data_IF_405857927595
#
_entry.id   IF_405857927595
#
_cell.length_a   1.000
_cell.length_b   1.000
_cell.length_c   1.000
_cell.angle_alpha   90.00
_cell.angle_beta   90.00
_cell.angle_gamma   90.00
#
_symmetry.space_group_name_H-M   'P 1'
#
loop_
_entity.id
_entity.type
_entity.pdbx_description
1 polymer ?
#
# COMPACT_ATOMS: atom_id res chain seq x y z
N UNK A 1 -19.32 -16.63 -7.79
CA UNK A 1 -18.66 -16.00 -6.37
C UNK A 1 -17.94 -15.04 -6.64
N UNK A 2 -18.61 -13.65 -6.15
CA UNK A 2 -18.04 -12.30 -5.81
C UNK A 2 -16.76 -12.51 -5.07
N UNK A 3 -15.53 -11.88 -6.12
CA UNK A 3 -14.25 -12.07 -5.24
C UNK A 3 -13.85 -10.70 -4.68
N UNK A 4 -14.09 -10.60 -3.16
CA UNK A 4 -14.35 -9.35 -2.24
C UNK A 4 -12.68 -9.28 -2.04
N UNK A 5 -12.40 -7.82 -2.08
CA UNK A 5 -10.94 -7.21 -1.95
C UNK A 5 -10.77 -7.13 -0.40
N UNK A 6 -11.83 -6.98 0.15
CA UNK A 6 -11.68 -6.94 2.08
C UNK A 6 -11.31 -7.87 2.15
N UNK A 7 -11.64 -9.39 2.06
CA UNK A 7 -11.61 -10.64 2.24
C UNK A 7 -10.16 -11.04 1.51
N UNK A 8 -9.63 -10.57 0.69
CA UNK A 8 -8.04 -10.59 0.05
C UNK A 8 -7.03 -9.96 0.66
N UNK A 9 -7.58 -9.17 1.26
CA UNK A 9 -6.79 -8.04 2.21
C UNK A 9 -6.45 -8.83 3.50
N UNK A 10 -7.62 -9.33 4.01
CA UNK A 10 -7.24 -10.06 5.11
C UNK A 10 -6.55 -11.68 5.11
N UNK A 11 -6.82 -11.58 4.32
CA UNK A 11 -5.96 -13.06 3.82
C UNK A 11 -4.29 -12.73 3.45
N UNK A 12 -4.54 -11.98 2.99
CA UNK A 12 -2.97 -11.43 3.16
C UNK A 12 -2.20 -11.52 4.19
N UNK A 13 -2.93 -10.37 4.60
CA UNK A 13 -2.22 -10.10 6.50
C UNK A 13 -2.36 -11.18 7.07
N UNK A 14 -3.33 -12.54 7.16
CA UNK A 14 -3.15 -13.63 7.43
C UNK A 14 -2.24 -14.48 7.25
N UNK A 15 -1.12 -13.90 6.55
CA UNK A 15 0.03 -14.78 5.48
C UNK A 15 -0.80 -15.70 4.79
N UNK A 16 -2.18 -15.80 4.28
CA UNK A 16 -2.51 -16.78 3.66
C UNK A 16 -2.46 -16.84 1.89
N UNK A 17 -0.94 -16.69 2.21
CA UNK A 17 -0.45 -16.36 -0.10
C UNK A 17 -1.29 -17.67 -0.72
N UNK A 18 -1.22 -18.45 -0.41
CA UNK A 18 -1.57 -19.63 -1.15
C UNK A 18 -2.73 -19.40 -1.60
N UNK A 19 -2.55 -19.17 -3.38
CA UNK A 19 -3.91 -18.64 -3.87
C UNK A 19 -4.36 -17.26 -4.02
N UNK A 20 -3.71 -16.61 -3.37
CA UNK A 20 -3.89 -14.69 -3.47
C UNK A 20 -3.59 -14.14 -4.50
N UNK A 21 -3.02 -14.81 -5.16
CA UNK A 21 -2.69 -14.20 -6.63
C UNK A 21 -4.00 -14.87 -7.83
N UNK A 22 -4.34 -15.78 -7.69
CA UNK A 22 -5.45 -16.67 -8.22
C UNK A 22 -6.94 -15.95 -7.87
N UNK A 23 -7.25 -15.30 -6.66
CA UNK A 23 -8.47 -14.88 -6.40
C UNK A 23 -8.02 -13.58 -7.12
N UNK A 24 -7.08 -12.70 -6.87
CA UNK A 24 -6.40 -11.33 -7.69
C UNK A 24 -7.24 -11.24 -8.78
N UNK A 25 -6.31 -12.30 -9.79
CA UNK A 25 -6.79 -12.80 -11.29
C UNK A 25 -8.23 -12.62 -11.69
N UNK A 26 -8.89 -12.45 -10.44
CA UNK A 26 -10.56 -12.92 -10.71
C UNK A 26 -11.40 -11.22 -10.75
N UNK A 27 -10.60 -10.14 -9.90
CA UNK A 27 -11.40 -9.11 -9.66
C UNK A 27 -11.59 -8.78 -11.13
N UNK A 28 -12.93 -7.84 -11.23
CA UNK A 28 -13.38 -6.71 -12.01
C UNK A 28 -12.00 -5.40 -11.83
N UNK A 29 -12.14 -4.18 -12.76
CA UNK A 29 -11.66 -3.28 -12.69
C UNK A 29 -11.82 -2.78 -10.82
N UNK A 30 -13.48 -2.67 -10.42
CA UNK A 30 -13.56 -1.60 -9.62
C UNK A 30 -12.96 -2.55 -8.21
N UNK A 31 -12.93 -4.07 -7.79
CA UNK A 31 -13.07 -4.89 -7.36
C UNK A 31 -10.95 -4.52 -7.09
N UNK A 32 -10.46 -4.44 -8.11
CA UNK A 32 -9.33 -3.84 -8.16
C UNK A 32 -8.40 -2.90 -7.69
N UNK A 33 -9.28 -1.65 -8.17
CA UNK A 33 -9.21 -0.29 -7.80
C UNK A 33 -9.41 -0.27 -5.82
N UNK A 34 -10.50 -0.94 -5.32
CA UNK A 34 -11.07 -0.96 -4.30
C UNK A 34 -9.61 -1.72 -3.19
N UNK A 35 -8.88 -2.86 -4.31
CA UNK A 35 -8.02 -3.69 -3.43
C UNK A 35 -6.81 -2.69 -3.40
N UNK A 36 -6.51 -1.96 -4.53
CA UNK A 36 -5.06 -1.02 -4.39
C UNK A 36 -5.69 -0.38 -3.20
N UNK A 37 -6.00 0.48 -3.18
CA UNK A 37 -6.74 1.80 -1.80
C UNK A 37 -6.75 1.04 -0.67
N UNK A 38 -7.43 -0.44 -0.23
CA UNK A 38 -7.28 -0.99 0.73
C UNK A 38 -5.89 -1.16 1.17
N UNK A 39 -4.62 -1.94 -0.11
CA UNK A 39 -3.65 -2.17 0.07
C UNK A 39 -2.65 -0.83 0.59
N UNK A 40 -3.01 0.33 0.16
CA UNK A 40 -2.10 1.26 0.91
C UNK A 40 -2.65 1.76 2.19
N UNK A 41 -3.73 1.56 1.73
CA UNK A 41 -4.51 2.11 3.80
C UNK A 41 -3.60 1.38 4.62
N UNK A 42 -3.71 -0.12 4.47
CA UNK A 42 -2.82 -1.45 5.36
C UNK A 42 -1.56 -0.57 5.54
N UNK A 43 -0.48 -0.22 4.26
CA UNK A 43 0.63 -0.06 4.66
C UNK A 43 0.73 0.81 4.98
N UNK A 44 0.03 2.20 5.18
CA UNK A 44 0.06 3.45 5.86
C UNK A 44 0.34 3.26 7.36
N UNK A 45 -0.57 2.06 7.56
CA UNK A 45 -1.11 2.22 9.05
C UNK A 45 0.14 1.23 9.87
N UNK A 46 0.54 0.14 8.88
CA UNK A 46 2.25 -0.96 9.38
C UNK A 46 3.25 0.54 9.49
N UNK A 47 3.06 1.32 8.25
CA UNK A 47 4.45 2.27 8.52
C UNK A 47 4.61 2.95 9.64
N UNK A 48 3.66 3.75 9.94
CA UNK A 48 2.94 4.67 10.83
C UNK A 48 3.17 3.81 12.51
N UNK A 49 2.86 2.96 12.57
CA UNK A 49 3.09 2.13 13.77
C UNK A 49 5.09 1.80 13.58
N UNK A 50 5.40 1.54 12.86
CA UNK A 50 6.83 1.14 12.41
C UNK A 50 7.64 2.15 12.87
N UNK A 51 7.49 3.07 12.09
CA UNK A 51 8.65 4.59 11.84
C UNK A 51 8.00 5.86 12.07
N UNK A 52 8.98 6.74 12.63
CA UNK A 52 8.34 7.97 12.82
C UNK A 52 8.89 8.82 11.75
N UNK A 53 7.99 10.16 11.21
CA UNK A 53 8.26 11.36 10.46
C UNK A 53 9.45 12.26 11.07
N UNK A 54 10.31 12.58 10.41
CA UNK A 54 11.89 13.38 10.80
C UNK A 54 12.80 12.28 11.17
N UNK A 55 12.61 11.00 11.09
CA UNK A 55 13.63 9.68 11.45
C UNK A 55 14.88 10.13 10.25
N UNK A 56 15.63 9.37 10.60
CA UNK A 56 16.73 9.10 9.83
C UNK A 56 16.41 7.91 8.51
N UNK A 57 17.26 8.23 7.77
CA UNK A 57 17.19 7.37 6.24
C UNK A 57 17.15 5.71 6.34
N UNK A 58 18.63 5.82 7.27
CA UNK A 58 19.21 4.14 7.48
C UNK A 58 17.74 2.98 8.03
N UNK A 59 17.33 3.19 8.69
CA UNK A 59 16.33 2.06 9.52
C UNK A 59 15.43 1.72 8.05
N UNK A 60 14.87 3.05 7.14
CA UNK A 60 13.75 2.46 5.91
C UNK A 60 14.84 1.76 4.90
N UNK A 61 16.18 1.71 5.17
CA UNK A 61 16.75 1.42 3.66
C UNK A 61 17.03 -0.30 4.06
N UNK A 62 17.34 -0.19 5.43
CA UNK A 62 17.54 -1.42 5.79
C UNK A 62 16.08 -2.16 6.09
N UNK A 63 15.09 -1.99 6.24
CA UNK A 63 13.88 -2.59 5.95
C UNK A 63 13.62 -2.72 4.85
N UNK A 64 13.47 -1.59 4.16
CA UNK A 64 13.17 -2.38 2.76
C UNK A 64 14.11 -3.48 1.78
N UNK A 65 15.18 -3.64 2.27
CA UNK A 65 16.31 -4.18 1.94
C UNK A 65 16.12 -5.70 2.49
N UNK A 66 15.56 -5.84 3.98
CA UNK A 66 15.22 -7.30 4.25
C UNK A 66 14.03 -7.78 4.12
N UNK A 67 13.02 -6.45 3.22
CA UNK A 67 11.97 -6.94 2.56
C UNK A 67 12.15 -7.67 1.17
N UNK A 68 12.92 -7.04 1.12
CA UNK A 68 12.98 -7.57 -0.71
C UNK A 68 14.06 -8.93 -0.57
N UNK A 69 14.90 -8.91 0.65
CA UNK A 69 15.71 -10.25 0.43
C UNK A 69 14.68 -11.58 0.96
N UNK A 70 13.51 -11.05 1.39
CA UNK A 70 12.43 -12.16 2.25
C UNK A 70 11.57 -12.76 0.97
N UNK A 71 10.86 -11.24 0.21
CA UNK A 71 10.30 -11.75 -0.57
C UNK A 71 10.00 -11.38 -2.29
N UNK A 72 11.00 -10.65 -2.35
CA UNK A 72 11.24 -10.56 -3.61
C UNK A 72 12.25 -11.71 -4.15
N UNK A 73 11.98 -12.63 -4.81
CA UNK A 73 12.56 -13.97 -4.87
C UNK A 73 13.43 -13.59 -6.17
N UNK A 74 13.43 -13.30 -7.12
CA UNK A 74 14.07 -11.92 -7.80
C UNK A 74 15.22 -11.31 -8.06
N UNK A 75 14.98 -10.88 -6.95
CA UNK A 75 15.78 -9.54 -6.30
C UNK A 75 15.66 -8.43 -7.05
N UNK A 76 14.71 -8.35 -8.36
CA UNK A 76 13.87 -7.53 -9.69
C UNK A 76 12.77 -7.30 -9.18
N UNK A 77 12.28 -7.78 -8.59
CA UNK A 77 10.43 -7.50 -8.66
C UNK A 77 10.08 -6.17 -8.23
N UNK A 78 11.16 -6.19 -7.18
CA UNK A 78 10.74 -4.84 -6.33
C UNK A 78 11.84 -3.44 -6.36
N UNK A 79 11.79 -2.76 -7.22
CA UNK A 79 12.82 -1.03 -7.23
C UNK A 79 12.79 -0.97 -5.84
N UNK A 80 13.83 -0.94 -4.98
CA UNK A 80 14.36 -0.52 -3.74
C UNK A 80 13.79 0.88 -3.06
N UNK A 81 14.19 2.05 -4.82
CA UNK A 81 13.64 3.18 -4.48
C UNK A 81 11.92 3.45 -4.85
N UNK A 82 11.59 3.38 -5.44
CA UNK A 82 10.04 3.20 -5.42
C UNK A 82 9.42 2.32 -3.97
N UNK A 83 10.27 1.64 -3.28
CA UNK A 83 9.77 0.75 -2.15
C UNK A 83 9.83 2.03 -1.07
N UNK A 84 11.08 2.33 -1.21
CA UNK A 84 11.54 3.45 -0.15
C UNK A 84 10.14 4.45 -0.21
N UNK A 85 10.12 5.47 -1.41
CA UNK A 85 9.09 6.18 -2.06
C UNK A 85 7.88 6.10 -0.95
N UNK A 86 7.16 4.58 -1.35
CA UNK A 86 6.36 4.25 -0.58
C UNK A 86 6.01 4.34 1.22
N UNK A 87 7.12 4.03 1.70
CA UNK A 87 7.41 4.67 3.10
C UNK A 87 7.59 5.76 3.25
N UNK A 88 8.43 6.68 2.65
CA UNK A 88 7.89 7.96 3.06
C UNK A 88 7.05 8.78 2.60
N UNK A 89 5.89 8.17 1.85
CA UNK A 89 4.55 9.29 1.40
C UNK A 89 3.74 8.26 2.24
N UNK A 90 3.80 7.02 3.00
CA UNK A 90 2.99 7.16 4.10
C UNK A 90 3.23 7.77 5.33
N UNK A 91 4.88 8.10 5.82
CA UNK A 91 5.25 9.23 6.66
C UNK A 91 4.42 10.58 6.41
N UNK A 92 4.17 11.10 5.60
CA UNK A 92 3.84 12.34 4.86
C UNK A 92 4.98 13.55 4.45
N UNK A 93 6.41 12.57 4.18
CA UNK A 93 7.80 12.93 4.06
C UNK A 93 7.53 13.15 2.26
N UNK A 94 6.47 12.64 1.62
CA UNK A 94 6.77 12.45 -0.20
C UNK A 94 5.26 12.65 -0.18
N UNK A 95 5.37 12.95 -2.04
CA UNK A 95 4.06 12.77 -2.80
C UNK A 95 2.89 11.68 -2.54
N UNK A 96 2.33 11.34 -2.49
CA UNK A 96 1.30 9.86 -3.19
C UNK A 96 1.37 9.35 -3.84
N UNK A 97 2.16 8.09 -4.11
CA UNK A 97 2.58 6.87 -5.43
C UNK A 97 1.43 6.45 -5.70
N UNK A 98 1.31 6.67 -7.03
CA UNK A 98 0.22 6.22 -8.00
C UNK A 98 -0.24 4.40 -7.37
N UNK A 99 -1.23 4.05 -7.66
CA UNK A 99 -1.56 2.83 -7.86
C UNK A 99 -0.76 1.92 -9.43
N UNK A 100 -0.27 1.86 -9.71
CA UNK A 100 0.49 0.93 -10.71
C UNK A 100 0.97 -0.27 -10.39
N UNK A 101 0.78 -0.92 -11.53
CA UNK A 101 1.46 -2.70 -10.94
C UNK A 101 2.91 -2.89 -10.23
N UNK A 102 3.77 -1.66 -10.18
CA UNK A 102 5.24 -2.16 -9.46
C UNK A 102 4.83 -1.62 -8.18
N UNK A 103 3.72 -0.69 -8.10
CA UNK A 103 3.49 0.22 -6.57
C UNK A 103 2.58 -0.84 -5.71
N UNK A 104 1.93 -1.95 -6.57
CA UNK A 104 1.32 -2.62 -5.67
C UNK A 104 2.40 -3.99 -5.61
N UNK A 105 3.25 -4.40 -6.40
CA UNK A 105 3.74 -5.37 -5.91
C UNK A 105 5.06 -5.16 -4.72
N UNK A 106 5.42 -3.66 -4.60
CA UNK A 106 6.13 -3.23 -3.63
C UNK A 106 5.59 -3.15 -2.48
N UNK A 107 4.09 -2.87 -2.49
CA UNK A 107 3.18 -2.40 -0.79
C UNK A 107 3.28 -3.73 -0.34
N UNK A 108 3.08 -4.75 -1.24
CA UNK A 108 2.66 -6.54 -1.16
C UNK A 108 3.88 -6.86 -0.13
N UNK A 109 4.98 -6.71 -0.96
CA UNK A 109 6.45 -7.10 0.09
C UNK A 109 6.62 -6.26 1.00
N UNK A 110 6.56 -4.89 1.21
CA UNK A 110 6.77 -3.94 2.38
C UNK A 110 5.55 -4.52 3.38
N UNK A 111 4.65 -4.07 3.27
CA UNK A 111 3.50 -4.88 4.24
C UNK A 111 3.55 -6.41 4.73
N UNK A 112 4.06 -7.75 3.83
CA UNK A 112 4.78 -8.87 4.47
C UNK A 112 5.66 -8.69 5.71
N UNK A 113 6.83 -7.75 5.08
CA UNK A 113 7.93 -7.34 5.90
C UNK A 113 7.74 -6.65 6.67
N UNK A 114 6.84 -5.75 7.53
CA UNK A 114 6.10 -5.17 8.49
C UNK A 114 5.48 -6.56 9.32
N UNK A 115 4.41 -6.88 9.08
CA UNK A 115 3.77 -7.91 9.78
C UNK A 115 4.63 -8.89 10.32
N UNK A 116 6.02 -9.87 9.76
CA UNK A 116 6.56 -10.45 10.15
C UNK A 116 7.46 -9.79 11.33
N UNK A 117 7.93 -8.55 10.86
CA UNK A 117 9.02 -7.95 12.09
C UNK A 117 8.06 -7.70 13.26
N UNK A 118 6.89 -7.44 12.89
CA UNK A 118 6.24 -6.65 13.86
C UNK A 118 5.49 -7.96 15.54
N UNK A 119 5.21 -8.95 14.47
CA UNK A 119 4.54 -10.31 15.27
C UNK A 119 3.09 -10.05 15.72
N UNK A 120 2.60 -9.52 14.65
CA UNK A 120 1.24 -8.95 15.14
C UNK A 120 0.07 -9.93 15.47
N UNK A 121 -0.31 -9.78 16.52
CA UNK A 121 -1.83 -10.85 16.78
C UNK A 121 -2.90 -10.51 15.74
N UNK A 122 -3.82 -11.78 15.60
CA UNK A 122 -4.69 -11.40 15.32
C UNK A 122 -6.11 -10.22 15.30
N UNK A 123 -6.14 -9.64 16.58
CA UNK A 123 -6.81 -8.58 17.06
C UNK A 123 -6.16 -7.30 16.08
N UNK A 124 -4.99 -7.44 16.45
CA UNK A 124 -3.88 -5.82 15.67
C UNK A 124 -4.30 -6.26 14.34
N UNK A 125 -4.22 -7.19 13.38
CA UNK A 125 -4.29 -7.28 12.35
C UNK A 125 -5.97 -6.96 11.92
N UNK A 126 -6.87 -7.33 12.45
CA UNK A 126 -8.15 -6.72 12.51
C UNK A 126 -8.39 -4.99 12.82
N UNK A 127 -7.55 -4.82 13.84
CA UNK A 127 -7.51 -2.95 13.67
C UNK A 127 -6.63 -2.41 12.56
N UNK A 128 -5.64 -3.30 12.27
CA UNK A 128 -4.89 -2.85 11.00
C UNK A 128 -6.37 -3.13 9.31
N UNK A 129 -6.93 -3.66 9.35
CA UNK A 129 -7.86 -3.81 7.90
C UNK A 129 -8.97 -3.01 8.66
N UNK A 130 -9.45 -2.56 9.55
CA UNK A 130 -10.61 -1.51 9.88
C UNK A 130 -9.84 -0.41 9.21
N UNK A 131 -8.57 0.14 10.29
CA UNK A 131 -7.68 1.47 9.82
C UNK A 131 -7.54 1.36 7.95
N UNK A 132 -7.42 0.39 7.63
CA UNK A 132 -7.16 0.88 6.13
C UNK A 132 -8.31 0.85 5.31
N UNK A 133 -9.60 0.39 5.80
CA UNK A 133 -10.77 1.01 5.12
C UNK A 133 -11.35 2.05 5.50
N UNK A 134 -11.14 2.20 6.37
CA UNK A 134 -11.06 4.27 6.59
C UNK A 134 -10.38 4.81 5.76
N UNK A 135 -8.76 4.78 6.01
CA UNK A 135 -8.09 5.44 4.77
C UNK A 135 -8.32 5.23 3.34
N UNK A 136 -9.17 4.21 3.00
CA UNK A 136 -9.47 3.72 1.46
C UNK A 136 -10.54 4.59 1.05
N UNK A 137 -11.44 5.03 2.60
CA UNK A 137 -12.88 5.85 2.12
C UNK A 137 -12.34 7.28 2.06
N UNK A 138 -11.24 7.80 2.55
CA UNK A 138 -11.08 8.92 2.95
C UNK A 138 -10.68 9.74 1.54
N UNK A 139 -11.36 10.36 0.57
CA UNK A 139 -11.15 11.27 -0.04
C UNK A 139 -9.74 12.20 -0.60
N UNK A 140 -8.94 12.53 0.63
CA UNK A 140 -7.77 13.09 0.86
C UNK A 140 -6.54 12.14 0.40
N UNK A 141 -7.22 10.44 0.14
CA UNK A 141 -5.82 9.55 -0.21
C UNK A 141 -5.95 9.18 -1.50
N UNK A 142 -7.03 9.25 -2.64
CA UNK A 142 -6.76 8.47 -3.57
C UNK A 142 -7.19 10.02 -4.68
N UNK A 143 -6.63 11.40 -4.54
CA UNK A 143 -6.59 12.35 -5.18
C UNK A 143 -5.47 12.33 -6.36
N UNK A 144 -5.56 11.50 -7.27
CA UNK A 144 -5.28 11.78 -8.69
C UNK A 144 -5.89 13.52 -9.39
N UNK A 145 -4.22 14.12 -8.96
CA UNK A 145 -4.18 15.88 -9.74
C UNK A 145 -4.87 16.06 -10.85
N UNK A 146 -5.64 14.99 -11.95
CA UNK A 146 -5.78 15.66 -13.35
C UNK A 146 -7.06 16.10 -13.43
N UNK A 147 -7.88 16.72 -12.67
CA UNK A 147 -9.07 17.01 -12.53
C UNK A 147 -9.12 18.77 -11.55
N UNK A 148 -8.22 19.65 -11.66
CA UNK A 148 -8.38 21.15 -11.52
C UNK A 148 -7.53 21.94 -12.36
N UNK A 149 -8.19 21.75 -13.52
CA UNK A 149 -7.40 22.72 -14.79
C UNK A 149 -8.44 23.05 -15.56
N UNK A 150 -9.53 23.30 -15.23
CA UNK A 150 -10.71 23.52 -16.50
C UNK A 150 -11.90 24.71 -16.19
N UNK A 151 -11.08 25.76 -14.91
CA UNK A 151 -12.26 27.00 -15.16
C UNK A 151 -11.22 28.45 -14.99
N UNK A 152 -10.79 28.82 -16.37
CA UNK A 152 -10.53 29.82 -16.35
C UNK A 152 -11.17 30.89 -17.22
N UNK A 153 -12.25 31.20 -16.62
CA UNK A 153 -13.45 32.14 -17.56
C UNK A 153 -12.98 33.19 -18.61
N UNK A 154 -13.15 32.94 -19.86
CA UNK A 154 -12.81 33.76 -20.96
C UNK A 154 -13.48 35.53 -20.04
N UNK A 155 -12.39 36.02 -20.11
CA UNK A 155 -12.74 37.70 -20.23
C UNK A 155 -11.57 38.15 -20.99
N UNK A 156 -11.33 38.92 -22.32
CA UNK A 156 -11.02 40.10 -22.80
C UNK A 156 -11.11 40.39 -24.49
N UNK A 157 -12.30 40.78 -24.51
CA UNK A 157 -12.33 41.76 -25.61
C UNK A 157 -12.16 43.28 -24.75
#
# INVERSE_FOLDING_TARGET
MVTDPHAALRGLLAGRLRGHERRLRRFAEADWRRYADLLAGALLVAVRRRFVAGQDRAPVIRFVASARERYDATGRDVDPVLAEALVWAALGERPPVPHDAAAIVARTVLLLGLLEDEGLTDRELDEILVAAAHAADDPAHGADPQLVGATVESDRQ
#
